data_IF_738611098811
#
_entry.id   IF_738611098811
#
_cell.length_a   1.000
_cell.length_b   1.000
_cell.length_c   1.000
_cell.angle_alpha   90.00
_cell.angle_beta   90.00
_cell.angle_gamma   90.00
#
_symmetry.space_group_name_H-M   'P 1'
#
loop_
_entity.id
_entity.type
_entity.pdbx_description
1 polymer ?
#
# COMPACT_ATOMS: atom_id res chain seq x y z
N UNK A 1 -5.36 -1.29 -15.01
CA UNK A 1 -4.52 -1.72 -13.74
C UNK A 1 -4.90 -1.27 -12.50
N UNK A 2 -4.41 -2.01 -11.32
CA UNK A 2 -4.82 -1.35 -10.34
C UNK A 2 -3.68 -1.18 -9.51
N UNK A 3 -3.11 -0.26 -8.57
CA UNK A 3 -2.48 0.08 -7.64
C UNK A 3 -3.04 0.17 -5.70
N UNK A 4 -2.13 -0.31 -5.53
CA UNK A 4 -2.13 -0.62 -3.93
C UNK A 4 -0.92 0.23 -3.29
N UNK A 5 -1.66 1.49 -2.15
CA UNK A 5 -0.60 2.16 -1.47
C UNK A 5 -0.86 1.67 -0.16
N UNK A 6 0.59 1.23 0.72
CA UNK A 6 0.19 0.72 2.12
C UNK A 6 1.02 1.55 2.89
N UNK A 7 -0.31 2.12 4.22
CA UNK A 7 0.91 2.58 5.23
C UNK A 7 1.13 1.63 6.20
N UNK A 8 1.87 0.98 6.73
CA UNK A 8 2.12 -0.05 7.93
C UNK A 8 2.42 0.77 9.06
N UNK A 9 1.25 0.26 9.94
CA UNK A 9 1.43 1.05 11.83
C UNK A 9 1.89 -0.76 12.26
N UNK A 10 1.99 -0.33 13.50
CA UNK A 10 2.32 -1.63 14.47
C UNK A 10 1.36 -2.36 14.84
N UNK A 11 0.31 -2.18 14.64
CA UNK A 11 -1.27 -3.02 14.86
C UNK A 11 -1.87 -2.99 13.96
N UNK A 12 -2.08 -2.36 12.57
CA UNK A 12 -2.69 -2.28 11.78
C UNK A 12 -2.53 -1.43 10.35
N UNK A 13 -2.42 -1.48 9.18
CA UNK A 13 -2.20 -0.85 8.17
C UNK A 13 -3.68 -0.20 7.23
N UNK A 14 -2.87 1.20 6.72
CA UNK A 14 -4.26 1.42 5.94
C UNK A 14 -3.75 1.15 4.23
N UNK A 15 -4.44 0.14 3.49
CA UNK A 15 -4.25 0.30 2.03
C UNK A 15 -5.19 1.07 1.15
N UNK A 16 -4.95 1.86 0.38
CA UNK A 16 -5.43 2.34 -0.69
C UNK A 16 -5.52 1.70 -1.80
N UNK A 17 -6.96 1.45 -2.59
CA UNK A 17 -6.77 1.23 -3.70
C UNK A 17 -6.98 2.30 -5.19
N UNK A 18 -6.24 2.21 -5.88
CA UNK A 18 -6.52 3.50 -6.92
C UNK A 18 -6.20 2.73 -8.46
N UNK A 19 -7.26 3.42 -9.56
CA UNK A 19 -7.34 2.65 -10.47
C UNK A 19 -6.01 3.49 -11.73
N UNK A 20 -6.42 3.31 -13.27
CA UNK A 20 -4.78 3.80 -14.12
C UNK A 20 -5.34 5.54 -13.91
N UNK A 21 -6.34 6.04 -13.77
CA UNK A 21 -7.17 7.44 -14.20
C UNK A 21 -6.85 8.10 -13.12
N UNK A 22 -6.06 7.35 -11.66
CA UNK A 22 -6.11 8.02 -10.09
C UNK A 22 -7.20 8.20 -9.84
N UNK A 23 -8.03 7.32 -9.74
CA UNK A 23 -9.01 7.22 -9.25
C UNK A 23 -9.25 6.22 -7.99
N UNK A 24 -9.80 7.09 -6.75
CA UNK A 24 -9.52 6.13 -5.47
C UNK A 24 -10.68 5.24 -5.68
N UNK A 25 -10.67 4.04 -5.46
CA UNK A 25 -11.62 2.48 -5.53
C UNK A 25 -11.94 2.62 -4.17
N UNK A 26 -11.11 2.53 -2.79
CA UNK A 26 -11.32 2.33 -2.19
C UNK A 26 -10.06 2.42 -0.76
N UNK A 27 -10.67 2.78 0.61
CA UNK A 27 -9.67 2.70 1.59
C UNK A 27 -10.29 2.00 2.23
N UNK A 28 -8.96 1.20 3.00
CA UNK A 28 -9.84 0.03 4.46
C UNK A 28 -8.16 0.25 5.56
N UNK A 29 -8.88 -0.11 6.61
CA UNK A 29 -7.55 0.07 7.82
C UNK A 29 -8.13 -1.53 7.96
N UNK A 30 -7.08 -2.32 8.29
CA UNK A 30 -7.16 -4.13 8.50
C UNK A 30 -6.11 -4.34 9.64
N UNK A 31 -6.27 -4.98 10.63
CA UNK A 31 -5.42 -5.34 11.55
C UNK A 31 -4.01 -5.99 10.68
N UNK A 32 -2.90 -6.02 11.45
CA UNK A 32 -1.69 -6.81 11.63
C UNK A 32 -1.69 -8.26 11.45
N UNK A 33 -3.20 -8.49 12.08
CA UNK A 33 -2.91 -10.33 12.34
C UNK A 33 -3.29 -10.71 11.06
N UNK A 34 -2.34 -11.83 10.74
CA UNK A 34 -2.27 -13.11 9.65
C UNK A 34 -3.48 -13.33 9.29
N UNK A 35 -4.28 -14.17 9.85
CA UNK A 35 -5.51 -14.09 9.52
C UNK A 35 -6.34 -13.06 8.68
N UNK A 36 -6.10 -11.68 9.34
CA UNK A 36 -6.64 -10.76 8.74
C UNK A 36 -6.34 -10.34 7.52
N UNK A 37 -4.68 -10.25 7.34
CA UNK A 37 -4.50 -10.15 6.18
C UNK A 37 -4.79 -10.90 5.22
N UNK A 38 -4.46 -12.14 5.29
CA UNK A 38 -5.06 -13.35 4.27
C UNK A 38 -6.47 -13.21 3.74
N UNK A 39 -7.36 -12.94 4.50
CA UNK A 39 -8.77 -12.50 4.50
C UNK A 39 -9.14 -11.43 3.38
N UNK A 40 -8.38 -10.20 4.27
CA UNK A 40 -8.47 -8.76 2.94
C UNK A 40 -7.83 -9.11 1.74
N UNK A 41 -6.78 -9.71 1.62
CA UNK A 41 -6.15 -10.15 0.38
C UNK A 41 -6.72 -10.80 -0.73
N UNK A 42 -7.69 -11.81 -0.31
CA UNK A 42 -8.54 -12.77 -0.78
C UNK A 42 -9.78 -11.83 -1.52
N UNK A 43 -10.37 -11.10 -0.34
CA UNK A 43 -11.16 -10.34 -0.37
C UNK A 43 -11.11 -9.34 -1.79
N UNK A 44 -9.52 -9.05 -2.57
CA UNK A 44 -9.26 -8.14 -3.35
C UNK A 44 -9.13 -9.10 -4.66
N UNK A 45 -9.54 -10.72 -4.63
CA UNK A 45 -9.09 -11.22 -5.91
C UNK A 45 -9.68 -11.01 -7.38
N UNK A 46 -10.97 -10.41 -6.92
CA UNK A 46 -11.60 -9.52 -8.40
C UNK A 46 -11.27 -8.01 -8.45
N UNK A 47 -10.72 -7.39 -8.02
CA UNK A 47 -9.78 -6.21 -7.94
C UNK A 47 -8.14 -6.45 -8.12
N UNK A 48 -7.77 -7.57 -8.65
CA UNK A 48 -6.04 -7.89 -8.42
C UNK A 48 -5.43 -6.80 -8.50
N UNK A 49 -4.86 -6.06 -7.83
CA UNK A 49 -3.89 -5.11 -7.66
C UNK A 49 -2.30 -5.41 -8.06
N UNK A 50 -2.14 -5.04 -9.45
CA UNK A 50 -1.23 -5.65 -10.32
C UNK A 50 0.32 -5.02 -9.64
N UNK A 51 0.37 -4.10 -8.82
CA UNK A 51 1.15 -3.88 -8.07
C UNK A 51 0.67 -3.27 -6.77
N UNK A 52 1.81 -3.20 -5.55
CA UNK A 52 1.43 -2.43 -4.22
C UNK A 52 3.22 -2.08 -3.85
N UNK A 53 2.77 -1.15 -2.96
CA UNK A 53 3.57 -0.53 -2.43
C UNK A 53 3.78 -0.38 -1.15
N UNK A 54 4.84 -0.02 -0.37
CA UNK A 54 4.73 -0.13 1.24
C UNK A 54 5.88 0.79 1.34
N UNK A 55 5.64 1.36 2.56
CA UNK A 55 6.78 2.16 3.23
C UNK A 55 7.43 1.84 3.84
N UNK A 56 9.34 1.74 3.73
CA UNK A 56 9.85 1.01 4.87
C UNK A 56 9.63 1.59 6.20
N UNK A 57 9.27 0.64 6.87
CA UNK A 57 8.97 1.07 8.11
C UNK A 57 9.06 -0.03 9.28
N UNK A 58 7.94 0.25 9.94
CA UNK A 58 7.86 -1.04 11.26
C UNK A 58 7.37 -2.31 10.31
N UNK A 59 8.84 -3.02 10.78
CA UNK A 59 8.11 -4.78 10.18
C UNK A 59 7.81 -4.81 9.20
N UNK A 60 8.18 -4.14 8.04
CA UNK A 60 7.72 -4.16 6.37
C UNK A 60 8.14 -5.50 5.82
N UNK A 61 9.47 -6.43 6.25
CA UNK A 61 9.85 -7.41 5.65
C UNK A 61 9.26 -8.49 5.72
N UNK A 62 8.41 -8.93 7.10
CA UNK A 62 7.58 -9.84 7.32
C UNK A 62 6.40 -9.15 6.35
N UNK A 63 5.61 -8.22 6.21
CA UNK A 63 4.74 -7.58 6.11
C UNK A 63 4.49 -8.02 4.00
N UNK A 64 5.67 -7.54 3.37
CA UNK A 64 6.41 -7.75 2.29
C UNK A 64 5.78 -9.22 2.21
N UNK A 65 6.88 -10.35 2.52
CA UNK A 65 6.30 -11.46 2.26
C UNK A 65 4.80 -12.21 2.05
N UNK A 66 4.26 -11.54 3.07
CA UNK A 66 2.67 -11.69 2.65
C UNK A 66 2.16 -11.75 1.81
N UNK A 67 2.80 -10.29 0.86
CA UNK A 67 1.99 -9.39 -0.22
C UNK A 67 2.76 -10.30 -1.26
N UNK A 68 3.83 -11.04 -1.33
CA UNK A 68 4.31 -11.38 -2.35
C UNK A 68 3.82 -12.81 -2.83
N UNK A 69 3.21 -13.29 -1.92
CA UNK A 69 2.37 -14.76 -1.63
C UNK A 69 1.09 -14.59 -2.76
N UNK A 70 0.63 -13.53 -2.73
CA UNK A 70 -0.65 -12.63 -3.20
C UNK A 70 -0.90 -11.82 -4.70
N UNK A 71 0.62 -11.09 -4.14
CA UNK A 71 0.18 -10.10 -6.00
C UNK A 71 1.65 -10.24 -6.74
N UNK A 72 1.07 -9.63 -7.84
CA UNK A 72 2.48 -9.79 -8.79
C UNK A 72 3.70 -9.08 -8.88
N UNK A 73 3.43 -7.76 -8.07
CA UNK A 73 4.86 -7.22 -7.91
C UNK A 73 4.53 -5.91 -6.92
N UNK A 74 5.56 -6.22 -5.42
CA UNK A 74 5.50 -5.04 -4.89
C UNK A 74 6.75 -4.39 -4.60
N UNK A 75 6.54 -3.45 -4.05
CA UNK A 75 7.71 -2.54 -4.13
C UNK A 75 7.88 -1.82 -3.03
N UNK A 76 9.27 -1.64 -2.42
CA UNK A 76 9.11 -1.36 -1.33
C UNK A 76 9.44 0.37 -1.49
N UNK A 77 8.80 1.49 -0.98
CA UNK A 77 9.26 2.92 -0.73
C UNK A 77 10.22 2.69 0.50
N UNK A 78 11.25 3.78 -0.45
CA UNK A 78 12.41 4.40 0.80
C UNK A 78 11.55 5.76 1.38
N UNK A 79 11.12 5.58 2.83
CA UNK A 79 10.64 6.99 3.52
C UNK A 79 11.10 8.20 3.21
N UNK A 80 12.07 8.28 3.32
CA UNK A 80 12.81 9.99 2.94
C UNK A 80 12.69 10.45 1.30
N UNK A 81 13.00 9.04 0.55
CA UNK A 81 12.62 9.69 -0.84
C UNK A 81 11.15 9.69 -1.20
N UNK A 82 10.17 8.97 -0.74
CA UNK A 82 9.17 9.06 -0.46
C UNK A 82 8.14 10.12 -0.42
N UNK A 83 8.73 10.51 0.66
CA UNK A 83 8.36 11.35 1.80
C UNK A 83 8.85 13.14 0.56
N UNK A 84 10.44 13.22 0.08
CA UNK A 84 10.44 13.98 -0.86
C UNK A 84 9.88 13.94 -1.94
N UNK A 85 8.87 13.44 -2.73
CA UNK A 85 8.70 13.42 -4.11
C UNK A 85 6.99 13.32 -3.58
N UNK A 86 6.33 12.89 -2.65
CA UNK A 86 5.23 13.55 -1.79
C UNK A 86 5.27 14.70 -1.57
N UNK A 87 5.81 15.58 -0.93
CA UNK A 87 6.14 16.48 -0.09
C UNK A 87 5.82 17.48 -1.47
N UNK A 88 6.88 17.03 -3.09
CA UNK A 88 6.91 18.21 -4.12
C UNK A 88 5.48 18.19 -4.86
N UNK A 89 4.77 17.09 -4.53
CA UNK A 89 3.49 17.16 -5.02
C UNK A 89 2.49 17.57 -4.33
N UNK A 90 2.08 16.96 -2.97
CA UNK A 90 1.08 17.05 -1.72
C UNK A 90 1.81 17.97 -0.81
N UNK A 91 1.74 18.62 -0.06
CA UNK A 91 2.28 19.61 1.38
C UNK A 91 1.61 18.43 2.52
N UNK A 92 1.87 17.17 3.02
CA UNK A 92 1.35 16.58 3.99
C UNK A 92 3.02 16.13 4.76
N UNK A 93 2.69 15.83 6.09
CA UNK A 93 3.93 15.77 7.11
C UNK A 93 3.97 14.24 7.66
N UNK A 94 2.96 13.64 6.62
CA UNK A 94 2.75 12.19 6.86
C UNK A 94 2.67 11.67 5.60
N UNK A 95 3.23 10.49 4.77
CA UNK A 95 3.01 9.93 3.61
C UNK A 95 1.74 9.04 3.98
N UNK A 96 0.71 9.24 2.87
CA UNK A 96 -0.50 8.42 2.64
C UNK A 96 -0.39 7.68 2.14
N UNK A 97 -1.08 6.36 2.31
CA UNK A 97 -0.93 4.95 1.88
C UNK A 97 -2.16 5.85 0.30
N UNK A 98 -2.80 6.64 0.06
CA UNK A 98 -3.65 6.56 -1.25
C UNK A 98 -2.03 7.64 -2.20
N UNK A 99 -1.15 8.43 -1.66
CA UNK A 99 0.14 8.97 -2.35
C UNK A 99 0.57 7.93 -2.27
N UNK A 100 1.30 6.83 -1.65
CA UNK A 100 1.89 5.75 -1.71
C UNK A 100 0.96 5.41 -3.56
N UNK A 101 -0.06 4.61 -3.39
CA UNK A 101 -0.60 4.55 -4.72
C UNK A 101 -0.31 5.50 -5.80
N UNK A 102 -0.54 6.20 -5.54
CA UNK A 102 -0.13 6.98 -6.83
C UNK A 102 1.37 7.14 -7.15
N UNK A 103 2.31 7.19 -6.50
CA UNK A 103 3.33 6.97 -7.19
C UNK A 103 4.57 5.42 -7.86
N UNK A 104 3.12 4.64 -8.04
CA UNK A 104 3.01 3.95 -8.65
C UNK A 104 2.93 3.85 -10.45
N UNK A 105 1.54 5.20 -10.24
CA UNK A 105 1.05 4.87 -11.59
C UNK A 105 2.15 6.12 -12.55
#
# INVERSE_FOLDING_TARGET
>A
MYYMGIDLHKKYFISTLVDEEGKVLGKSRVSTDRPVIQNYLKSLDGLKPTKAVIEAGFNWSYFYDQLAEEMEEVYLAHPLKTRLIAEARIKTDSLDSETLAHLLR
#
